data_IF_060527235501
#
_entry.id   IF_060527235501
#
_cell.length_a   1.000
_cell.length_b   1.000
_cell.length_c   1.000
_cell.angle_alpha   90.00
_cell.angle_beta   90.00
_cell.angle_gamma   90.00
#
_symmetry.space_group_name_H-M   'P 1'
#
loop_
_entity.id
_entity.type
_entity.pdbx_description
1 polymer ?
#
# COMPACT_ATOMS: atom_id res chain seq x y z
N UNK A 1 -10.33 -41.15 -17.35
CA UNK A 1 -10.76 -40.77 -16.05
C UNK A 1 -10.63 -39.55 -15.98
N UNK A 2 -11.15 -37.90 -15.92
CA UNK A 2 -10.82 -37.10 -15.58
C UNK A 2 -10.45 -37.28 -14.21
N UNK A 3 -9.08 -36.62 -14.10
CA UNK A 3 -8.53 -35.95 -12.39
C UNK A 3 -9.51 -34.51 -12.59
N UNK A 4 -10.06 -34.41 -11.93
CA UNK A 4 -10.49 -33.24 -11.54
C UNK A 4 -9.53 -32.99 -9.91
N UNK A 5 -8.43 -32.16 -10.71
CA UNK A 5 -7.34 -31.98 -9.72
C UNK A 5 -8.03 -30.82 -8.73
N UNK A 6 -8.77 -30.87 -7.74
CA UNK A 6 -9.29 -29.63 -6.80
C UNK A 6 -7.83 -28.71 -7.11
N UNK A 7 -8.02 -27.84 -7.94
CA UNK A 7 -7.35 -26.69 -7.45
C UNK A 7 -7.66 -26.15 -6.01
N UNK A 8 -7.05 -26.58 -5.00
CA UNK A 8 -6.94 -25.77 -3.59
C UNK A 8 -6.16 -24.80 -3.41
N UNK A 9 -6.95 -23.46 -3.54
CA UNK A 9 -6.88 -21.87 -3.13
C UNK A 9 -5.35 -22.12 -2.21
N UNK A 10 -4.20 -21.66 -2.31
CA UNK A 10 -3.33 -21.59 -1.43
C UNK A 10 -4.28 -20.58 -0.01
N UNK A 11 -3.62 -21.22 0.96
CA UNK A 11 -3.90 -20.00 2.13
C UNK A 11 -2.66 -19.59 2.62
N UNK A 12 -3.31 -18.04 3.26
CA UNK A 12 -2.31 -17.50 3.31
C UNK A 12 -2.73 -17.01 4.53
N UNK A 13 -1.51 -16.30 5.45
CA UNK A 13 -1.65 -16.01 6.91
C UNK A 13 -1.07 -14.33 6.55
N UNK A 14 -1.75 -13.48 6.54
CA UNK A 14 -1.70 -12.11 6.48
C UNK A 14 -0.68 -11.59 8.16
N UNK A 15 0.55 -11.88 8.54
CA UNK A 15 0.67 -11.24 9.64
C UNK A 15 0.97 -9.81 10.03
N UNK A 16 1.35 -9.19 10.38
CA UNK A 16 1.71 -7.75 10.67
C UNK A 16 2.36 -6.97 9.84
N UNK A 17 1.82 -5.89 9.63
CA UNK A 17 2.36 -4.85 8.78
C UNK A 17 2.83 -3.96 9.70
N UNK A 18 3.96 -3.35 9.66
CA UNK A 18 4.57 -2.23 10.45
C UNK A 18 4.66 -1.29 10.25
N UNK A 19 4.52 -0.80 10.94
CA UNK A 19 5.08 0.92 10.12
C UNK A 19 6.43 1.31 11.08
N UNK A 20 7.68 1.01 10.20
CA UNK A 20 9.06 2.03 10.36
C UNK A 20 9.27 3.40 9.54
N UNK A 21 7.91 4.21 8.98
CA UNK A 21 8.19 5.19 8.60
C UNK A 21 8.62 6.32 10.10
N UNK A 22 9.65 6.80 9.90
CA UNK A 22 10.12 8.18 11.30
C UNK A 22 8.92 8.83 10.48
N UNK A 23 8.20 9.21 11.41
CA UNK A 23 6.92 10.11 11.09
C UNK A 23 7.77 11.94 10.91
N UNK A 24 7.96 12.21 9.32
CA UNK A 24 7.96 13.39 9.43
C UNK A 24 6.47 14.33 10.22
N UNK A 25 6.52 15.60 10.26
CA UNK A 25 5.31 16.70 10.94
C UNK A 25 4.14 15.88 10.36
N UNK A 26 4.07 16.08 8.98
CA UNK A 26 2.74 15.53 7.95
C UNK A 26 2.30 14.48 8.16
N UNK A 27 2.91 13.37 8.63
CA UNK A 27 2.02 11.89 8.56
C UNK A 27 1.16 11.98 9.52
N UNK A 28 0.64 12.85 11.14
CA UNK A 28 -0.21 12.37 12.21
C UNK A 28 0.10 11.07 12.34
N UNK A 29 -0.69 10.81 13.32
CA UNK A 29 -0.79 9.41 13.98
C UNK A 29 -1.63 8.61 13.26
N UNK A 30 -1.63 8.27 12.29
CA UNK A 30 -2.44 7.43 11.42
C UNK A 30 -2.04 6.05 11.53
N UNK A 31 -2.62 5.14 11.23
CA UNK A 31 -2.54 3.59 11.27
C UNK A 31 -2.29 2.97 10.01
N UNK A 32 -1.21 3.40 9.21
CA UNK A 32 -0.62 3.26 7.82
C UNK A 32 -0.31 1.79 7.66
N UNK A 33 -0.16 0.88 8.49
CA UNK A 33 -0.04 -0.36 8.86
C UNK A 33 -1.19 -1.22 8.92
N UNK A 34 -2.18 -0.89 9.82
CA UNK A 34 -3.76 -1.03 9.62
C UNK A 34 -4.30 -0.85 7.93
N UNK A 35 -4.42 0.23 7.42
CA UNK A 35 -4.71 0.51 6.28
C UNK A 35 -3.96 -0.23 5.03
N UNK A 36 -3.12 -0.27 5.23
CA UNK A 36 -2.10 -1.23 4.40
C UNK A 36 -3.01 -2.80 4.31
N UNK A 37 -2.77 -3.46 5.77
CA UNK A 37 -3.24 -4.47 5.52
C UNK A 37 -4.65 -4.79 5.18
N UNK A 38 -5.78 -4.08 5.15
CA UNK A 38 -7.05 -4.30 4.70
C UNK A 38 -6.95 -4.46 2.79
N UNK A 39 -6.29 -3.29 2.64
CA UNK A 39 -5.79 -3.39 1.03
C UNK A 39 -5.33 -4.85 0.62
N UNK A 40 -4.02 -5.28 1.08
CA UNK A 40 -3.62 -6.37 1.35
C UNK A 40 -4.32 -7.87 1.09
N UNK A 41 -5.11 -8.08 2.12
CA UNK A 41 -6.74 -8.81 2.38
C UNK A 41 -7.57 -8.60 1.03
N UNK A 42 -7.76 -7.57 0.71
CA UNK A 42 -8.61 -7.30 -0.63
C UNK A 42 -7.98 -7.68 -1.95
N UNK A 43 -6.64 -7.74 -2.07
CA UNK A 43 -6.29 -7.64 -3.16
C UNK A 43 -6.01 -9.28 -3.04
N UNK A 44 -5.41 -10.20 -1.90
CA UNK A 44 -5.09 -11.74 -1.81
C UNK A 44 -6.75 -12.26 -2.21
N UNK A 45 -7.75 -11.76 -1.51
CA UNK A 45 -8.57 -12.48 -1.99
C UNK A 45 -9.24 -12.04 -3.53
N UNK A 46 -8.53 -10.92 -4.37
CA UNK A 46 -9.47 -10.95 -5.28
C UNK A 46 -8.55 -12.07 -5.98
N UNK A 47 -7.34 -12.51 -5.69
CA UNK A 47 -6.00 -13.24 -6.57
C UNK A 47 -6.71 -14.75 -6.16
N UNK A 48 -7.84 -15.29 -5.84
CA UNK A 48 -8.03 -16.39 -4.85
C UNK A 48 -7.27 -17.01 -4.18
N UNK A 49 -6.77 -16.24 -2.98
CA UNK A 49 -6.10 -17.46 -1.89
C UNK A 49 -7.39 -16.85 -0.74
N UNK A 50 -7.09 -18.49 -0.26
CA UNK A 50 -8.13 -18.31 0.66
C UNK A 50 -7.05 -17.98 1.71
N UNK A 51 -7.86 -16.97 2.64
CA UNK A 51 -7.08 -16.28 4.33
C UNK A 51 -7.28 -16.73 5.32
N UNK A 52 -6.29 -17.31 6.17
CA UNK A 52 -6.94 -17.82 7.14
C UNK A 52 -6.42 -17.21 8.17
N UNK A 53 -7.14 -17.32 9.51
CA UNK A 53 -7.09 -16.56 11.12
C UNK A 53 -6.05 -16.87 11.57
N UNK A 54 -5.23 -18.21 11.60
CA UNK A 54 -4.90 -18.83 12.26
C UNK A 54 -3.11 -18.97 11.27
N UNK A 55 -2.11 -18.75 11.90
CA UNK A 55 -0.69 -18.55 10.88
C UNK A 55 -0.46 -20.63 11.38
N UNK A 56 -0.79 -21.31 11.72
CA UNK A 56 -1.12 -22.77 11.73
C UNK A 56 -0.95 -23.44 10.80
N UNK A 57 -2.34 -22.55 10.06
CA UNK A 57 -3.36 -23.22 9.01
C UNK A 57 -2.85 -22.90 7.72
N UNK A 58 -1.97 -22.11 7.65
CA UNK A 58 -1.58 -21.16 6.82
C UNK A 58 -0.70 -22.11 5.59
N UNK A 59 -0.49 -21.90 4.76
CA UNK A 59 0.66 -22.26 3.30
C UNK A 59 1.61 -21.62 3.41
N UNK A 60 1.54 -20.35 3.07
CA UNK A 60 2.06 -18.87 3.51
C UNK A 60 1.99 -18.20 4.38
N UNK A 61 2.91 -17.17 4.67
CA UNK A 61 2.49 -16.01 5.98
C UNK A 61 3.40 -14.81 5.48
N UNK A 62 2.58 -13.85 4.73
CA UNK A 62 2.93 -12.77 4.04
C UNK A 62 3.25 -11.54 5.19
N UNK A 63 4.37 -10.60 5.55
CA UNK A 63 4.39 -9.78 6.23
C UNK A 63 4.74 -8.76 5.34
N UNK A 64 4.84 -7.46 6.26
CA UNK A 64 5.05 -6.20 5.43
C UNK A 64 5.71 -4.83 6.16
N UNK A 65 6.35 -4.04 5.26
CA UNK A 65 6.85 -3.31 6.41
C UNK A 65 6.58 -1.90 5.45
N UNK A 66 5.78 -0.59 6.54
CA UNK A 66 6.06 0.43 5.87
C UNK A 66 7.33 1.03 6.06
N UNK A 67 7.91 1.76 4.94
CA UNK A 67 9.41 2.18 5.02
C UNK A 67 9.59 3.39 4.80
N UNK A 68 8.69 3.89 3.99
CA UNK A 68 8.57 5.41 3.96
C UNK A 68 7.31 6.13 2.96
N UNK A 69 6.83 6.87 3.56
CA UNK A 69 5.80 8.30 3.23
C UNK A 69 6.15 9.59 3.35
N UNK A 70 5.50 10.14 2.22
CA UNK A 70 6.20 11.77 2.32
C UNK A 70 4.77 12.12 1.51
N UNK A 71 4.30 13.71 1.40
CA UNK A 71 3.78 13.90 1.36
C UNK A 71 4.00 15.99 0.22
N UNK A 72 4.51 15.48 -0.85
CA UNK A 72 4.81 16.62 -0.80
C UNK A 72 3.79 17.80 -1.87
N UNK A 73 3.71 19.01 -1.22
CA UNK A 73 3.36 20.19 -1.89
C UNK A 73 3.72 20.98 -2.39
N UNK A 74 4.05 21.45 -3.75
CA UNK A 74 4.89 22.54 -4.73
C UNK A 74 3.68 23.35 -5.17
N UNK A 75 3.87 24.24 -4.75
CA UNK A 75 3.22 25.58 -5.07
C UNK A 75 3.11 26.47 -6.14
N UNK A 76 2.70 26.36 -7.25
CA UNK A 76 3.09 26.86 -8.50
C UNK A 76 2.28 28.23 -8.76
N UNK A 77 2.74 29.83 -8.70
CA UNK A 77 2.41 30.68 -9.56
C UNK A 77 2.51 31.13 -10.80
N UNK A 78 1.61 31.31 -11.50
CA UNK A 78 1.80 31.95 -12.97
C UNK A 78 0.67 32.35 -13.08
N UNK A 79 0.53 34.20 -12.95
CA UNK A 79 -0.15 35.11 -13.26
C UNK A 79 -1.04 34.77 -11.94
N UNK A 80 -2.57 34.75 -12.69
CA UNK A 80 -3.36 34.99 -11.90
C UNK A 80 -4.12 33.45 -10.95
N UNK A 81 -3.29 32.60 -11.80
CA UNK A 81 -3.61 30.89 -11.35
C UNK A 81 -2.77 30.38 -10.24
N UNK A 82 -3.17 30.41 -9.50
CA UNK A 82 -2.31 28.99 -8.33
C UNK A 82 -2.52 27.45 -8.67
N UNK A 83 -1.46 27.08 -9.03
CA UNK A 83 -1.46 25.49 -9.06
C UNK A 83 -1.01 24.67 -7.95
N UNK A 84 -1.37 24.23 -6.97
CA UNK A 84 -1.07 23.19 -6.01
C UNK A 84 -0.48 21.76 -6.57
N UNK A 85 0.40 21.08 -6.66
CA UNK A 85 1.06 19.91 -6.86
C UNK A 85 1.25 19.02 -6.02
N UNK A 86 0.60 18.28 -5.58
CA UNK A 86 0.35 17.06 -4.46
C UNK A 86 1.26 16.02 -4.85
N UNK A 87 1.84 15.70 -4.61
CA UNK A 87 2.26 14.03 -4.28
C UNK A 87 2.82 13.24 -3.24
N UNK A 88 2.05 12.16 -3.26
CA UNK A 88 2.74 10.98 -2.27
C UNK A 88 3.77 10.06 -2.64
N UNK A 89 4.26 9.46 -2.04
CA UNK A 89 5.16 8.92 -2.31
C UNK A 89 5.34 7.20 -1.21
N UNK A 90 5.55 6.50 -1.45
CA UNK A 90 4.65 5.35 -0.56
C UNK A 90 5.97 4.19 -1.20
N UNK A 91 7.00 3.50 0.55
CA UNK A 91 7.70 2.76 0.05
C UNK A 91 6.99 1.97 1.12
N UNK A 92 6.83 0.08 0.45
CA UNK A 92 6.80 -0.78 1.36
C UNK A 92 7.80 -2.37 1.03
N UNK A 93 7.67 -2.93 2.14
CA UNK A 93 8.87 -3.94 1.89
C UNK A 93 8.18 -5.16 2.34
N UNK A 94 7.59 -5.86 1.62
CA UNK A 94 7.09 -7.50 1.93
C UNK A 94 8.08 -8.51 2.10
N UNK A 95 7.88 -9.50 2.74
CA UNK A 95 8.30 -10.64 3.17
C UNK A 95 7.33 -12.04 3.01
N UNK A 96 8.01 -12.97 2.72
CA UNK A 96 6.55 -14.24 2.47
C UNK A 96 7.48 -15.64 3.05
N UNK A 97 6.97 -16.28 3.98
CA UNK A 97 7.48 -17.34 4.76
C UNK A 97 6.53 -18.44 4.01
N UNK A 98 7.31 -19.53 4.07
CA UNK A 98 6.58 -21.20 3.99
C UNK A 98 6.17 -21.42 5.20
N UNK A 99 5.28 -22.74 5.24
CA UNK A 99 4.57 -23.26 5.93
C UNK A 99 5.79 -23.60 7.45
N UNK A 100 6.87 -23.82 6.84
CA UNK A 100 8.30 -24.42 7.97
C UNK A 100 9.05 -22.46 8.62
N UNK A 101 8.25 -21.64 8.22
CA UNK A 101 8.54 -20.24 8.75
C UNK A 101 9.77 -19.87 7.92
N UNK A 102 10.31 -20.90 6.79
CA UNK A 102 11.53 -19.93 5.89
C UNK A 102 10.95 -18.93 5.05
N UNK A 103 12.05 -17.50 5.23
CA UNK A 103 11.81 -16.96 4.08
C UNK A 103 11.81 -17.31 2.71
N UNK A 104 11.04 -17.53 1.97
CA UNK A 104 10.99 -17.97 0.08
C UNK A 104 11.44 -16.60 -0.62
N UNK A 105 10.75 -15.67 -0.51
CA UNK A 105 10.61 -14.04 -1.04
C UNK A 105 10.62 -13.05 -0.14
N UNK A 106 11.25 -12.22 -1.15
CA UNK A 106 11.00 -10.64 -0.47
C UNK A 106 11.03 -9.86 -1.86
N UNK A 107 10.71 -8.45 -1.33
CA UNK A 107 10.54 -7.58 -2.35
C UNK A 107 10.22 -6.34 -1.74
N UNK A 108 10.65 -5.31 -2.58
CA UNK A 108 10.37 -3.67 -1.99
C UNK A 108 9.61 -2.83 -3.33
N UNK A 109 8.22 -2.23 -3.41
CA UNK A 109 7.73 -1.51 -3.97
C UNK A 109 7.80 -0.37 -3.66
N UNK A 110 8.09 0.87 -4.72
CA UNK A 110 7.93 2.08 -4.48
C UNK A 110 6.90 2.93 -5.58
N UNK A 111 5.59 3.44 -5.24
CA UNK A 111 4.86 4.47 -5.95
C UNK A 111 4.34 5.45 -5.28
N UNK A 112 4.11 6.47 -6.48
CA UNK A 112 3.78 7.78 -6.64
C UNK A 112 2.72 7.92 -7.32
N UNK A 113 2.42 9.00 -6.54
CA UNK A 113 0.69 9.36 -6.91
C UNK A 113 0.63 11.17 -6.61
N UNK A 114 0.40 11.55 -7.63
CA UNK A 114 0.28 13.13 -7.53
C UNK A 114 -1.24 13.65 -8.30
N UNK A 115 -1.75 14.22 -7.77
CA UNK A 115 -2.11 15.31 -8.03
C UNK A 115 -2.36 17.01 -8.38
N UNK A 116 -3.02 17.67 -9.31
CA UNK A 116 -2.63 18.89 -9.85
C UNK A 116 -4.30 19.90 -9.89
N UNK A 117 -4.10 20.17 -8.58
CA UNK A 117 -5.44 21.22 -8.21
C UNK A 117 -5.18 22.93 -8.52
N UNK A 118 -5.76 23.25 -9.78
CA UNK A 118 -5.71 24.72 -10.08
C UNK A 118 -6.88 25.55 -9.57
N UNK A 119 -6.47 26.43 -8.64
CA UNK A 119 -7.18 27.66 -8.01
C UNK A 119 -6.78 28.96 -8.53
N UNK A 120 -7.83 29.29 -8.79
CA UNK A 120 -8.19 31.06 -9.05
C UNK A 120 -7.86 31.74 -7.59
N UNK A 121 -6.79 33.34 -7.80
CA UNK A 121 -6.73 34.19 -6.61
C UNK A 121 -7.82 34.11 -5.38
N UNK A 122 -9.05 34.30 -5.96
CA UNK A 122 -10.37 34.80 -5.37
C UNK A 122 -10.70 33.50 -4.31
N UNK A 123 -10.69 32.36 -4.10
CA UNK A 123 -10.65 31.53 -3.55
C UNK A 123 -9.47 31.16 -3.01
N UNK A 124 -9.11 32.14 -2.16
CA UNK A 124 -7.76 31.84 -0.48
C UNK A 124 -8.63 30.77 0.67
N UNK A 125 -9.18 29.58 0.06
CA UNK A 125 -9.36 28.99 1.10
C UNK A 125 -8.31 27.48 1.15
N UNK A 126 -6.97 28.11 1.05
CA UNK A 126 -6.22 26.87 1.83
C UNK A 126 -6.48 25.67 1.98
N UNK A 127 -7.35 24.27 1.44
CA UNK A 127 -7.70 23.94 2.59
C UNK A 127 -6.47 22.59 2.96
N UNK A 128 -5.67 22.72 4.38
CA UNK A 128 -4.90 22.29 4.62
C UNK A 128 -5.00 20.81 4.47
N UNK A 129 -6.34 20.17 4.03
CA UNK A 129 -6.83 18.78 4.36
C UNK A 129 -5.45 18.07 2.82
N UNK A 130 -5.25 17.17 3.46
CA UNK A 130 -4.12 16.39 2.87
C UNK A 130 -5.26 15.55 1.78
N UNK A 131 -4.94 15.45 0.07
CA UNK A 131 -6.30 15.11 -0.16
C UNK A 131 -6.10 13.33 0.04
N UNK A 132 -7.21 13.02 0.44
CA UNK A 132 -7.16 11.65 0.79
C UNK A 132 -6.91 10.59 -0.32
N UNK A 133 -7.30 11.33 -0.95
CA UNK A 133 -7.87 10.64 -2.38
C UNK A 133 -7.14 10.08 -3.38
N UNK A 134 -5.51 11.12 -3.20
CA UNK A 134 -3.89 11.11 -3.20
C UNK A 134 -3.52 9.63 -2.65
N UNK A 135 -3.58 10.49 -1.01
CA UNK A 135 -2.70 9.25 -0.85
C UNK A 135 -3.54 7.85 -1.00
N UNK A 136 -4.76 7.64 -0.94
CA UNK A 136 -5.48 6.42 -1.05
C UNK A 136 -5.03 5.83 -2.09
N UNK A 137 -4.63 6.07 -3.22
CA UNK A 137 -4.52 5.78 -4.64
C UNK A 137 -2.94 5.40 -4.30
N UNK A 138 -2.11 6.32 -3.82
CA UNK A 138 -0.54 6.18 -3.62
C UNK A 138 -0.26 4.51 -2.59
N UNK A 139 -1.31 4.75 -0.87
CA UNK A 139 -0.99 3.21 -1.04
C UNK A 139 -1.43 2.06 -2.05
N UNK A 140 -2.76 2.24 -2.37
CA UNK A 140 -3.34 0.93 -3.27
C UNK A 140 -1.92 0.69 -4.30
N UNK A 141 -1.73 1.44 -4.71
CA UNK A 141 -0.71 1.48 -6.19
C UNK A 141 0.60 0.26 -5.43
N UNK A 142 1.03 0.90 -4.39
CA UNK A 142 2.03 0.75 -3.75
C UNK A 142 2.28 -0.92 -3.49
N UNK A 143 0.67 -1.28 -2.81
CA UNK A 143 0.30 -2.81 -2.22
C UNK A 143 -0.09 -3.54 -3.54
N UNK A 144 -0.45 -3.29 -4.40
CA UNK A 144 -0.86 -4.04 -5.51
C UNK A 144 0.62 -4.31 -6.32
N UNK A 145 1.38 -3.39 -6.27
CA UNK A 145 2.37 -3.60 -6.68
C UNK A 145 3.35 -4.60 -6.15
N UNK A 146 3.46 -4.59 -4.94
CA UNK A 146 4.34 -5.44 -3.91
C UNK A 146 3.62 -6.81 -4.01
N UNK A 147 2.32 -6.58 -3.86
CA UNK A 147 1.97 -8.25 -3.73
C UNK A 147 2.06 -9.11 -5.51
N UNK A 148 2.52 -7.94 -6.33
CA UNK A 148 2.70 -8.83 -7.20
C UNK A 148 3.75 -9.28 -7.83
N UNK A 149 4.78 -8.40 -7.18
CA UNK A 149 6.15 -8.79 -7.07
C UNK A 149 6.34 -9.84 -6.32
N UNK A 150 5.57 -10.24 -5.07
CA UNK A 150 5.89 -11.34 -4.17
C UNK A 150 5.17 -12.75 -4.85
N UNK A 151 4.12 -12.29 -4.83
CA UNK A 151 3.20 -13.63 -5.54
C UNK A 151 3.04 -14.27 -6.52
N UNK A 152 3.94 -13.26 -7.62
CA UNK A 152 4.06 -13.78 -8.86
C UNK A 152 5.02 -14.92 -9.08
N UNK A 153 4.85 -15.67 -9.57
CA UNK A 153 5.39 -17.03 -9.88
C UNK A 153 6.38 -16.74 -11.15
#
# INVERSE_FOLDING_TARGET
MLFVGSIHAQKVFLGTVENKVIMGKMAGNRNLGFGCKNIFLEILQDKNYDIVGNQADADLVFKAEVLYFDVNRTKRNVSVFHSDVEETLVILKGYLYNKDGKKIKDGTAEESSSEISTSTLITDEGSSELNQQTLSQAIKKTCVSLINKIFTK
#
